data_IF_800605624204
#
_entry.id   IF_800605624204
#
_cell.length_a   1.000
_cell.length_b   1.000
_cell.length_c   1.000
_cell.angle_alpha   90.00
_cell.angle_beta   90.00
_cell.angle_gamma   90.00
#
_symmetry.space_group_name_H-M   'P 1'
#
loop_
_entity.id
_entity.type
_entity.pdbx_description
1 polymer ?
#
# COMPACT_ATOMS: atom_id res chain seq x y z
N UNK A 1 -6.95 -12.47 -23.06
CA UNK A 1 -8.56 -13.02 -23.19
C UNK A 1 -8.49 -14.22 -22.21
N UNK A 2 -7.71 -15.26 -22.20
CA UNK A 2 -7.65 -16.23 -21.20
C UNK A 2 -7.18 -16.19 -19.86
N UNK A 3 -7.11 -14.96 -19.24
CA UNK A 3 -6.66 -14.81 -17.50
C UNK A 3 -8.24 -14.25 -16.98
N UNK A 4 -9.29 -13.45 -17.93
CA UNK A 4 -10.22 -13.04 -17.42
C UNK A 4 -10.86 -14.23 -17.18
N UNK A 5 -11.13 -14.68 -18.25
CA UNK A 5 -12.05 -16.04 -18.14
C UNK A 5 -11.68 -17.19 -17.44
N UNK A 6 -10.18 -17.18 -16.66
CA UNK A 6 -10.04 -17.95 -15.25
C UNK A 6 -10.09 -17.37 -14.36
N UNK A 7 -10.52 -16.22 -14.43
CA UNK A 7 -10.61 -15.35 -12.96
C UNK A 7 -12.34 -15.33 -12.42
N UNK A 8 -13.16 -15.81 -13.91
CA UNK A 8 -14.78 -16.02 -13.46
C UNK A 8 -15.30 -17.43 -13.04
N UNK A 9 -13.98 -17.90 -13.72
CA UNK A 9 -14.29 -19.65 -13.45
C UNK A 9 -13.71 -20.42 -11.98
N UNK A 10 -13.65 -19.50 -11.11
CA UNK A 10 -12.48 -19.78 -9.66
C UNK A 10 -13.98 -19.75 -8.74
N UNK A 11 -14.02 -20.96 -8.07
CA UNK A 11 -14.69 -20.54 -6.26
C UNK A 11 -14.42 -19.39 -6.14
N UNK A 12 -15.21 -17.90 -6.18
CA UNK A 12 -14.69 -16.71 -5.60
C UNK A 12 -15.75 -16.31 -4.31
N UNK A 13 -14.94 -16.29 -3.17
CA UNK A 13 -16.54 -15.66 -2.47
C UNK A 13 -16.98 -14.56 -2.72
N UNK A 14 -18.37 -14.40 -2.84
CA UNK A 14 -19.48 -13.52 -2.37
C UNK A 14 -19.42 -12.02 -3.49
N UNK A 15 -18.43 -11.54 -3.93
CA UNK A 15 -17.94 -10.55 -4.58
C UNK A 15 -17.88 -10.24 -6.29
N UNK A 16 -18.76 -11.11 -6.91
CA UNK A 16 -18.32 -10.79 -8.06
C UNK A 16 -18.93 -9.92 -8.90
N UNK A 17 -19.67 -9.52 -7.99
CA UNK A 17 -20.62 -7.87 -8.11
C UNK A 17 -19.79 -7.04 -8.48
N UNK A 18 -19.03 -6.95 -7.34
CA UNK A 18 -17.85 -5.69 -7.54
C UNK A 18 -17.09 -5.62 -8.50
N UNK A 19 -16.19 -6.67 -8.60
CA UNK A 19 -15.30 -7.08 -9.42
C UNK A 19 -15.64 -6.55 -10.96
N UNK A 20 -16.86 -7.43 -11.24
CA UNK A 20 -17.45 -6.70 -12.52
C UNK A 20 -17.48 -5.25 -12.82
N UNK A 21 -18.62 -4.73 -11.68
CA UNK A 21 -18.69 -3.52 -12.17
C UNK A 21 -16.78 -2.60 -12.07
N UNK A 22 -15.50 -2.64 -11.38
CA UNK A 22 -14.83 -2.05 -10.77
C UNK A 22 -13.83 -2.28 -12.28
N UNK A 23 -13.70 -3.96 -12.56
CA UNK A 23 -13.42 -3.99 -14.17
C UNK A 23 -13.61 -3.81 -15.54
N UNK A 24 -14.91 -2.59 -15.60
CA UNK A 24 -15.28 -2.36 -16.87
C UNK A 24 -15.94 -3.18 -17.15
N UNK A 25 -16.39 -4.75 -16.75
CA UNK A 25 -17.71 -5.31 -17.59
C UNK A 25 -18.87 -5.11 -18.09
N UNK A 26 -18.92 -4.29 -16.34
CA UNK A 26 -20.54 -3.65 -16.25
C UNK A 26 -20.88 -2.28 -16.94
N UNK A 27 -19.87 -1.77 -17.48
CA UNK A 27 -19.88 -0.67 -18.01
C UNK A 27 -21.21 -0.35 -19.20
N UNK A 28 -22.17 0.47 -18.79
CA UNK A 28 -23.23 0.95 -19.49
C UNK A 28 -24.71 -0.14 -19.41
N UNK A 29 -24.32 -0.38 -18.50
CA UNK A 29 -25.50 -1.88 -17.67
C UNK A 29 -26.04 -1.19 -16.37
N UNK A 30 -26.88 -1.61 -16.23
CA UNK A 30 -27.45 -1.96 -14.85
C UNK A 30 -28.02 -3.01 -14.43
N UNK A 31 -27.06 -3.32 -13.24
CA UNK A 31 -27.58 -4.98 -12.81
C UNK A 31 -28.03 -4.87 -11.74
N UNK A 32 -28.92 -5.87 -11.55
CA UNK A 32 -29.90 -6.38 -10.52
C UNK A 32 -30.34 -7.70 -10.24
N UNK A 33 -29.01 -8.04 -9.24
CA UNK A 33 -28.67 -9.94 -9.13
C UNK A 33 -29.94 -10.54 -8.94
N UNK A 34 -31.21 -9.68 -8.97
CA UNK A 34 -32.85 -10.54 -8.77
C UNK A 34 -33.28 -10.99 -10.59
N UNK A 35 -32.42 -10.28 -11.47
CA UNK A 35 -32.90 -10.46 -12.77
C UNK A 35 -32.32 -11.09 -13.42
N UNK A 36 -32.96 -11.57 -14.40
CA UNK A 36 -32.21 -12.54 -15.73
C UNK A 36 -30.96 -11.59 -16.60
N UNK A 37 -30.04 -12.04 -16.90
CA UNK A 37 -29.18 -11.45 -17.65
C UNK A 37 -29.44 -11.73 -19.05
N UNK A 38 -30.03 -10.35 -19.63
CA UNK A 38 -30.51 -10.64 -20.86
C UNK A 38 -29.32 -10.65 -22.22
N UNK A 39 -29.72 -11.33 -23.04
CA UNK A 39 -29.29 -11.39 -24.62
C UNK A 39 -28.71 -10.17 -24.58
N UNK A 40 -28.60 -8.72 -24.89
CA UNK A 40 -28.04 -7.82 -24.97
C UNK A 40 -27.33 -7.12 -23.66
N UNK A 41 -27.83 -7.67 -22.73
CA UNK A 41 -26.46 -7.17 -21.85
C UNK A 41 -25.37 -8.02 -22.06
N UNK A 42 -25.61 -9.63 -22.00
CA UNK A 42 -24.50 -10.13 -22.63
C UNK A 42 -23.40 -10.26 -23.63
N UNK A 43 -24.22 -9.20 -24.70
CA UNK A 43 -23.59 -8.81 -25.83
C UNK A 43 -23.14 -7.82 -25.22
N UNK A 44 -23.41 -6.70 -24.34
CA UNK A 44 -22.28 -5.79 -23.58
C UNK A 44 -20.79 -6.18 -23.25
N UNK A 45 -21.54 -7.34 -22.04
CA UNK A 45 -20.27 -7.55 -21.60
C UNK A 45 -19.41 -8.35 -22.36
N UNK A 46 -19.25 -8.84 -23.41
CA UNK A 46 -18.62 -9.38 -23.83
C UNK A 46 -17.96 -8.39 -25.00
N UNK A 47 -18.29 -6.82 -25.68
CA UNK A 47 -17.60 -6.26 -25.79
C UNK A 47 -16.55 -5.37 -24.72
N UNK A 48 -17.46 -5.27 -23.25
CA UNK A 48 -16.61 -4.45 -22.44
C UNK A 48 -15.64 -5.60 -22.16
N UNK A 49 -15.63 -6.84 -21.95
CA UNK A 49 -14.68 -7.51 -21.87
C UNK A 49 -13.63 -8.16 -22.84
N UNK A 50 -14.02 -7.58 -24.39
CA UNK A 50 -13.02 -7.31 -25.36
C UNK A 50 -11.86 -5.96 -24.70
N UNK A 51 -12.66 -4.85 -24.71
CA UNK A 51 -12.61 -3.76 -24.46
C UNK A 51 -11.07 -3.23 -23.26
N UNK A 52 -11.52 -4.41 -22.47
CA UNK A 52 -10.73 -4.58 -21.22
C UNK A 52 -9.41 -5.56 -20.97
N UNK A 53 -9.50 -6.61 -21.80
CA UNK A 53 -8.59 -7.85 -21.77
C UNK A 53 -6.74 -7.41 -21.59
N UNK A 54 -6.44 -6.46 -22.29
CA UNK A 54 -5.44 -6.15 -22.04
C UNK A 54 -4.63 -5.17 -20.85
N UNK A 55 -6.07 -4.93 -20.34
CA UNK A 55 -5.24 -4.37 -18.84
C UNK A 55 -4.98 -4.77 -17.91
N UNK A 56 -3.63 -4.26 -17.27
CA UNK A 56 -3.02 -4.84 -16.46
C UNK A 56 -4.23 -4.64 -15.04
N UNK A 57 -4.01 -6.03 -14.18
CA UNK A 57 -4.74 -6.21 -13.36
C UNK A 57 -3.93 -5.78 -11.79
N UNK A 58 -4.25 -4.79 -11.18
CA UNK A 58 -3.67 -4.62 -9.67
C UNK A 58 -4.33 -4.56 -8.80
N UNK A 59 -3.53 -5.19 -8.00
CA UNK A 59 -4.06 -5.87 -6.61
C UNK A 59 -3.88 -4.66 -5.59
N UNK A 60 -4.89 -4.25 -4.67
CA UNK A 60 -4.68 -3.65 -3.74
C UNK A 60 -4.62 -4.34 -2.24
N UNK A 61 -4.05 -3.93 -1.79
CA UNK A 61 -3.22 -5.16 -0.49
C UNK A 61 -4.38 -5.17 0.35
N UNK A 62 -4.67 -6.30 1.43
CA UNK A 62 -5.75 -6.59 2.05
C UNK A 62 -6.37 -5.53 3.38
N UNK A 63 -7.64 -5.09 3.18
CA UNK A 63 -8.33 -4.42 3.90
C UNK A 63 -8.49 -4.89 5.35
N UNK A 64 -7.99 -4.96 6.71
CA UNK A 64 -8.26 -5.47 7.59
C UNK A 64 -9.72 -4.64 8.03
N UNK A 65 -10.67 -5.11 8.32
CA UNK A 65 -12.28 -4.09 9.09
C UNK A 65 -13.35 -3.43 8.13
N UNK A 66 -12.91 -3.91 6.88
CA UNK A 66 -14.20 -3.55 6.29
C UNK A 66 -13.85 -2.06 5.11
N UNK A 67 -12.59 -1.92 5.47
CA UNK A 67 -12.29 -0.49 5.05
C UNK A 67 -12.41 -0.08 3.13
N UNK A 68 -13.53 0.73 2.92
CA UNK A 68 -13.77 0.75 1.21
C UNK A 68 -12.70 1.50 0.84
N UNK A 69 -12.18 0.91 0.09
CA UNK A 69 -10.76 1.06 -1.21
C UNK A 69 -11.84 1.75 -2.32
N UNK A 70 -13.25 1.79 -2.67
CA UNK A 70 -13.77 2.86 -3.81
C UNK A 70 -12.72 3.97 -4.44
N UNK A 71 -12.21 4.84 -3.07
CA UNK A 71 -11.40 6.21 -3.77
C UNK A 71 -9.74 4.84 -4.30
N UNK A 72 -9.41 4.04 -4.26
CA UNK A 72 -8.19 3.98 -4.49
C UNK A 72 -8.84 2.91 -5.87
N UNK A 73 -9.92 2.33 -5.97
CA UNK A 73 -10.74 1.49 -7.19
C UNK A 73 -10.65 2.89 -8.51
N UNK A 74 -11.05 3.61 -7.91
CA UNK A 74 -11.67 4.87 -8.77
C UNK A 74 -10.27 5.67 -9.54
N UNK A 75 -9.17 5.36 -8.69
CA UNK A 75 -7.87 5.93 -9.08
C UNK A 75 -7.44 5.21 -10.34
N UNK A 76 -7.28 3.92 -9.93
CA UNK A 76 -6.59 2.36 -10.66
C UNK A 76 -7.84 2.75 -11.87
N UNK A 77 -9.15 2.52 -11.99
CA UNK A 77 -10.07 2.32 -13.49
C UNK A 77 -9.30 3.75 -14.16
N UNK A 78 -9.14 5.29 -13.30
CA UNK A 78 -8.84 6.18 -14.14
C UNK A 78 -7.78 6.11 -14.75
N UNK A 79 -6.64 5.47 -14.54
CA UNK A 79 -5.39 5.21 -15.53
C UNK A 79 -5.28 4.01 -15.93
N UNK A 80 -6.34 3.23 -16.07
CA UNK A 80 -6.63 2.35 -17.33
C UNK A 80 -6.44 1.14 -16.78
N UNK A 81 -6.12 0.57 -15.28
CA UNK A 81 -6.19 -0.78 -14.65
C UNK A 81 -7.53 -1.39 -14.44
N UNK A 82 -7.27 -2.69 -13.83
CA UNK A 82 -8.39 -3.21 -13.35
C UNK A 82 -8.13 -3.38 -11.83
N UNK A 83 -8.88 -2.66 -11.00
CA UNK A 83 -8.23 -2.78 -9.23
C UNK A 83 -8.68 -3.83 -8.56
N UNK A 84 -8.60 -4.98 -8.16
CA UNK A 84 -8.77 -5.77 -7.27
C UNK A 84 -8.27 -5.68 -5.50
N UNK A 85 -9.21 -5.83 -4.85
CA UNK A 85 -9.15 -5.81 -3.38
C UNK A 85 -8.62 -7.41 -3.48
N UNK A 86 -7.06 -7.66 -2.82
CA UNK A 86 -6.95 -8.95 -2.61
C UNK A 86 -7.05 -9.41 -1.40
N UNK A 87 -7.43 -11.09 -1.05
CA UNK A 87 -7.89 -11.66 0.04
C UNK A 87 -6.48 -11.33 1.11
N UNK A 88 -6.83 -11.83 2.33
CA UNK A 88 -5.71 -12.12 3.34
C UNK A 88 -4.77 -12.65 3.01
N UNK A 89 -3.73 -12.46 3.28
CA UNK A 89 -2.35 -13.60 2.81
C UNK A 89 -2.39 -14.11 4.78
N UNK A 90 -2.15 -15.56 4.78
CA UNK A 90 -2.00 -16.15 5.66
C UNK A 90 -0.66 -16.77 6.08
N UNK A 91 0.07 -17.14 7.32
CA UNK A 91 1.09 -17.82 7.36
C UNK A 91 0.96 -18.71 7.94
N UNK A 92 1.60 -19.94 7.90
CA UNK A 92 1.19 -21.21 9.09
C UNK A 92 2.26 -21.00 10.39
N UNK A 93 2.89 -19.85 10.04
CA UNK A 93 4.09 -19.09 11.40
C UNK A 93 3.04 -19.37 12.89
N UNK A 94 1.78 -18.80 12.29
CA UNK A 94 0.93 -18.94 13.21
C UNK A 94 -0.60 -19.36 12.87
N UNK A 95 -1.72 -19.39 14.49
CA UNK A 95 -3.30 -19.53 13.99
C UNK A 95 -3.62 -18.36 13.61
N UNK A 96 -5.11 -18.62 13.13
CA UNK A 96 -6.23 -17.46 13.42
C UNK A 96 -7.59 -18.47 13.33
N UNK A 97 -8.24 -17.82 14.08
CA UNK A 97 -9.66 -18.30 14.39
C UNK A 97 -10.61 -18.02 13.22
N UNK A 98 -12.05 -17.97 13.64
CA UNK A 98 -12.79 -17.63 12.57
C UNK A 98 -13.05 -16.70 11.64
N UNK A 99 -13.11 -15.68 11.85
CA UNK A 99 -12.88 -14.10 11.69
C UNK A 99 -11.91 -14.02 10.67
N UNK A 100 -10.70 -14.57 10.67
CA UNK A 100 -9.36 -14.51 10.05
C UNK A 100 -8.13 -13.71 11.00
N UNK A 101 -8.49 -13.86 12.25
CA UNK A 101 -7.70 -13.00 13.10
C UNK A 101 -6.70 -13.84 13.79
N UNK A 102 -5.54 -13.44 13.81
CA UNK A 102 -4.69 -14.13 14.61
C UNK A 102 -5.36 -14.70 16.14
N UNK A 103 -4.97 -15.77 16.95
CA UNK A 103 -5.47 -16.17 17.85
C UNK A 103 -4.58 -15.44 19.10
N UNK A 104 -5.02 -14.43 20.32
CA UNK A 104 -4.70 -14.61 21.19
C UNK A 104 -3.07 -15.02 21.87
N UNK A 105 -3.19 -16.36 21.77
CA UNK A 105 -1.53 -17.04 22.25
C UNK A 105 -0.52 -16.63 20.90
N UNK A 106 -0.66 -15.88 19.92
CA UNK A 106 0.43 -15.41 19.39
C UNK A 106 0.83 -14.06 19.47
N UNK A 107 0.06 -13.14 20.46
CA UNK A 107 0.04 -11.81 20.37
C UNK A 107 0.65 -11.83 21.96
N UNK A 108 1.56 -10.34 22.31
CA UNK A 108 1.50 -9.91 23.02
C UNK A 108 0.65 -9.07 23.84
N UNK A 109 0.29 -8.95 25.11
CA UNK A 109 -0.68 -7.90 25.44
C UNK A 109 -1.21 -6.82 25.07
N UNK A 110 -0.29 -6.04 23.94
CA UNK A 110 -0.27 -4.66 23.25
C UNK A 110 -0.80 -5.11 22.10
N UNK A 111 -1.05 -6.53 21.83
CA UNK A 111 -1.60 -6.85 20.25
C UNK A 111 -0.39 -6.89 19.46
N UNK A 112 0.78 -6.42 19.61
CA UNK A 112 1.90 -6.83 18.77
C UNK A 112 2.18 -8.39 18.77
N UNK A 113 2.61 -8.86 17.67
CA UNK A 113 2.93 -10.35 17.44
C UNK A 113 4.46 -10.47 18.23
N UNK A 114 3.85 -11.69 19.22
CA UNK A 114 5.51 -12.55 19.77
C UNK A 114 6.45 -12.69 18.96
N UNK A 115 7.67 -12.38 19.43
CA UNK A 115 9.08 -12.18 18.72
C UNK A 115 9.40 -13.94 18.37
N UNK A 116 9.32 -15.03 19.06
CA UNK A 116 9.58 -16.17 18.24
C UNK A 116 8.37 -15.93 16.73
N UNK A 117 7.23 -15.80 16.67
CA UNK A 117 6.77 -16.17 15.62
C UNK A 117 6.50 -14.64 14.86
N UNK A 118 7.08 -13.77 15.21
CA UNK A 118 7.76 -12.74 14.08
C UNK A 118 9.16 -13.04 13.51
N UNK A 119 9.80 -13.64 14.41
CA UNK A 119 11.06 -14.70 13.28
C UNK A 119 10.82 -15.77 12.68
N UNK A 120 9.73 -16.33 12.69
CA UNK A 120 9.38 -17.56 11.57
C UNK A 120 9.15 -16.56 10.45
N UNK A 121 8.05 -15.69 10.97
CA UNK A 121 7.62 -14.72 9.44
C UNK A 121 8.56 -14.17 8.53
N UNK A 122 9.93 -13.68 9.30
CA UNK A 122 10.93 -13.07 9.22
C UNK A 122 12.08 -13.76 8.19
N UNK A 123 11.86 -15.55 8.58
CA UNK A 123 12.01 -16.07 7.59
C UNK A 123 11.47 -16.04 6.04
N UNK A 124 10.37 -15.61 5.68
CA UNK A 124 10.19 -15.07 3.84
C UNK A 124 9.36 -16.84 3.89
N UNK A 125 9.43 -17.66 4.13
CA UNK A 125 8.79 -18.63 3.60
C UNK A 125 7.51 -18.66 3.02
N UNK A 126 8.03 -18.82 1.66
CA UNK A 126 6.43 -18.38 1.01
C UNK A 126 5.70 -19.56 0.78
N UNK A 127 6.12 -20.82 0.85
CA UNK A 127 5.40 -22.63 1.05
C UNK A 127 4.40 -22.16 2.26
N UNK A 128 4.83 -21.62 3.10
CA UNK A 128 4.34 -22.38 4.25
C UNK A 128 3.26 -20.27 4.20
N UNK A 129 2.76 -19.87 3.15
CA UNK A 129 1.67 -19.25 3.42
C UNK A 129 0.74 -19.32 2.00
N UNK A 130 -0.56 -18.68 1.79
CA UNK A 130 -1.43 -18.81 0.86
C UNK A 130 -0.95 -17.51 -0.28
N UNK A 131 0.14 -17.00 -0.02
CA UNK A 131 0.02 -16.18 -1.19
C UNK A 131 0.27 -16.08 -2.62
N UNK A 132 0.74 -17.39 -2.96
CA UNK A 132 1.06 -18.03 -4.19
C UNK A 132 -0.21 -17.69 -4.89
N UNK A 133 -1.29 -18.47 -3.96
CA UNK A 133 -3.29 -18.21 -4.40
C UNK A 133 -3.75 -16.93 -5.02
N UNK A 134 -3.29 -16.17 -3.67
CA UNK A 134 -4.24 -14.57 -3.78
C UNK A 134 -3.38 -13.85 -4.82
N UNK A 135 -2.14 -14.09 -5.56
CA UNK A 135 -1.45 -13.65 -6.60
C UNK A 135 -1.71 -13.87 -7.75
N UNK A 136 -2.37 -14.94 -7.79
CA UNK A 136 -3.01 -15.61 -9.00
C UNK A 136 -3.34 -14.24 -10.44
N UNK A 137 -2.90 -14.35 -11.28
CA UNK A 137 -3.29 -12.87 -12.33
C UNK A 137 -3.36 -11.83 -11.59
N UNK A 138 -2.72 -11.69 -10.94
CA UNK A 138 -1.97 -10.18 -10.43
C UNK A 138 -1.09 -9.84 -11.23
N UNK A 139 -0.95 -8.70 -12.11
CA UNK A 139 0.19 -7.95 -12.62
C UNK A 139 0.91 -7.19 -12.02
N UNK A 140 0.86 -6.15 -10.79
CA UNK A 140 0.96 -5.28 -9.97
C UNK A 140 0.65 -5.27 -8.84
N UNK A 141 0.95 -4.60 -7.93
CA UNK A 141 0.10 -4.69 -6.66
C UNK A 141 0.48 -2.76 -6.28
N UNK A 142 -0.47 -2.37 -5.13
CA UNK A 142 -0.30 -1.56 -4.35
C UNK A 142 -0.63 -1.99 -2.84
N UNK A 143 0.25 -1.21 -2.09
CA UNK A 143 0.42 -1.00 -0.90
C UNK A 143 -0.43 0.16 -0.56
N UNK A 144 -1.28 -0.05 0.39
CA UNK A 144 -1.89 0.94 1.08
C UNK A 144 -1.38 1.46 2.23
N UNK A 145 -1.42 2.64 2.74
CA UNK A 145 -1.48 3.24 4.09
C UNK A 145 -2.77 2.39 5.53
N UNK A 146 -1.91 2.85 6.44
CA UNK A 146 -2.55 2.59 7.50
C UNK A 146 -1.71 2.45 8.96
N UNK A 147 -2.60 1.34 10.08
CA UNK A 147 -1.71 0.79 10.92
C UNK A 147 -0.39 0.98 11.18
N UNK A 148 0.26 0.63 12.15
CA UNK A 148 1.53 0.75 12.61
C UNK A 148 1.96 -0.75 12.62
N UNK A 149 2.88 -1.19 12.33
CA UNK A 149 3.52 -2.14 11.79
C UNK A 149 4.12 -2.91 13.43
N UNK A 150 3.82 -4.17 13.90
CA UNK A 150 4.57 -4.57 15.01
C UNK A 150 6.01 -4.36 15.38
N UNK A 151 6.50 -3.78 16.40
CA UNK A 151 8.18 -3.58 16.40
C UNK A 151 8.87 -4.67 16.31
N UNK A 152 7.98 -6.38 17.15
CA UNK A 152 8.57 -7.47 16.78
C UNK A 152 9.12 -7.74 15.41
N UNK A 153 8.75 -7.17 14.11
CA UNK A 153 9.06 -7.60 12.67
C UNK A 153 10.19 -6.51 12.38
N UNK A 154 10.48 -5.32 12.88
CA UNK A 154 12.05 -4.92 12.61
C UNK A 154 12.83 -5.15 13.67
N UNK A 155 13.75 -4.18 13.26
CA UNK A 155 15.46 -4.36 14.03
C UNK A 155 14.96 -2.54 14.80
N UNK A 156 14.18 -2.49 16.42
CA UNK A 156 14.22 -1.79 16.94
C UNK A 156 15.14 -2.14 18.65
N UNK A 157 15.62 -1.03 18.92
CA UNK A 157 16.52 -0.76 20.23
C UNK A 157 15.31 -1.35 21.18
N UNK A 158 15.91 -2.29 21.97
CA UNK A 158 15.09 -3.36 23.21
C UNK A 158 14.01 -2.49 24.40
N UNK A 159 14.59 -1.16 24.22
CA UNK A 159 13.46 -0.22 24.94
C UNK A 159 12.73 0.09 24.64
N UNK A 160 12.36 0.42 23.55
CA UNK A 160 11.51 1.34 22.35
C UNK A 160 10.19 0.48 22.54
N UNK A 161 9.42 -0.32 23.53
CA UNK A 161 8.32 -0.51 23.75
C UNK A 161 7.19 0.50 23.63
N UNK A 162 5.92 0.07 22.98
CA UNK A 162 4.89 0.63 23.09
C UNK A 162 4.86 2.37 23.31
N UNK A 163 5.06 2.91 21.54
CA UNK A 163 5.20 4.16 21.84
C UNK A 163 4.00 4.62 21.11
N UNK A 164 3.32 4.13 21.47
CA UNK A 164 1.33 4.20 21.63
C UNK A 164 1.30 4.26 19.12
N UNK A 165 1.78 2.95 19.61
CA UNK A 165 1.12 2.48 17.81
C UNK A 165 0.09 1.67 17.87
N UNK A 166 -0.69 1.45 17.06
CA UNK A 166 -1.82 1.03 16.47
C UNK A 166 -1.52 -0.13 15.79
N UNK A 167 -1.13 -1.19 16.31
CA UNK A 167 -1.05 -2.53 15.84
C UNK A 167 -2.06 -3.73 15.58
N UNK A 168 -1.46 -3.97 14.63
CA UNK A 168 -2.38 -4.79 13.54
C UNK A 168 -1.24 -6.37 13.06
N UNK A 169 -1.53 -6.94 13.97
CA UNK A 169 -0.49 -8.02 13.78
C UNK A 169 -1.13 -9.46 12.67
N UNK A 170 -2.27 -9.25 12.52
CA UNK A 170 -2.97 -10.47 11.46
C UNK A 170 -3.17 -9.38 9.88
N UNK A 171 -2.72 -7.88 9.96
CA UNK A 171 -2.28 -7.75 8.59
C UNK A 171 -0.76 -7.07 8.34
N UNK A 172 -0.27 -7.18 9.68
CA UNK A 172 1.32 -7.25 9.76
C UNK A 172 1.58 -8.75 8.69
N UNK A 173 1.63 -9.67 9.05
CA UNK A 173 1.76 -11.08 8.23
C UNK A 173 1.06 -10.63 6.92
N UNK A 174 -0.42 -10.54 6.80
CA UNK A 174 -0.75 -10.49 5.55
C UNK A 174 0.20 -9.34 4.41
N UNK A 175 0.93 -8.38 4.79
CA UNK A 175 1.61 -6.95 4.39
C UNK A 175 2.74 -7.83 4.00
N UNK A 176 3.49 -8.11 5.48
CA UNK A 176 4.44 -8.69 5.28
C UNK A 176 5.06 -10.06 4.31
N UNK A 177 4.23 -11.09 4.33
CA UNK A 177 4.61 -12.37 3.25
C UNK A 177 4.14 -11.43 1.72
N UNK A 178 2.96 -10.59 1.54
CA UNK A 178 2.74 -10.39 0.69
C UNK A 178 3.79 -9.45 -0.07
N UNK A 179 4.35 -8.68 0.17
CA UNK A 179 5.46 -7.79 -0.06
C UNK A 179 6.80 -9.05 -0.24
N UNK A 180 7.33 -9.57 0.45
CA UNK A 180 8.01 -10.66 0.84
C UNK A 180 7.65 -11.34 -0.77
N UNK A 181 6.86 -11.45 -0.91
CA UNK A 181 6.09 -12.61 -2.81
C UNK A 181 6.94 -11.55 -3.61
N UNK A 182 5.97 -9.87 -3.66
CA UNK A 182 6.30 -8.98 -4.61
C UNK A 182 7.59 -9.07 -4.87
N UNK A 183 8.78 -8.55 -3.69
CA UNK A 183 9.95 -8.68 -4.18
C UNK A 183 10.95 -10.25 -4.55
N UNK A 184 10.86 -11.08 -3.72
CA UNK A 184 10.93 -12.26 -4.98
C UNK A 184 10.52 -12.87 -5.62
N UNK A 185 9.02 -12.62 -6.36
CA UNK A 185 8.50 -12.56 -7.78
C UNK A 185 9.31 -11.21 -9.12
N UNK A 186 9.32 -10.28 -8.52
CA UNK A 186 9.41 -9.17 -8.91
C UNK A 186 8.42 -8.47 -9.38
N UNK A 187 7.60 -8.75 -8.77
CA UNK A 187 5.74 -7.85 -9.17
C UNK A 187 6.14 -6.26 -9.15
N UNK A 188 5.75 -5.41 -9.95
CA UNK A 188 5.34 -4.30 -9.76
C UNK A 188 4.63 -3.91 -8.29
N UNK A 189 5.35 -2.79 -8.03
CA UNK A 189 5.28 -2.80 -6.73
C UNK A 189 5.34 -1.43 -6.30
N UNK A 190 3.99 -0.86 -6.24
CA UNK A 190 3.67 0.72 -5.37
C UNK A 190 3.60 1.04 -4.29
N UNK A 191 4.23 1.33 -3.10
CA UNK A 191 3.84 1.29 -1.45
C UNK A 191 3.60 2.70 -0.99
N UNK A 192 2.58 3.05 -0.21
CA UNK A 192 2.09 4.35 0.24
C UNK A 192 2.15 3.90 2.37
N UNK A 193 2.88 5.23 2.22
CA UNK A 193 2.84 5.68 3.97
C UNK A 193 3.21 3.90 4.88
N UNK A 194 2.37 2.93 5.37
CA UNK A 194 2.53 1.57 6.06
C UNK A 194 2.96 0.92 4.39
N UNK A 195 2.41 0.91 3.06
CA UNK A 195 2.63 0.26 2.80
C UNK A 195 4.82 -0.14 2.64
N UNK A 196 5.00 1.62 2.24
CA UNK A 196 6.60 1.99 2.20
C UNK A 196 7.43 1.09 3.60
N UNK A 197 6.97 1.71 4.33
CA UNK A 197 7.07 0.93 5.83
C UNK A 197 7.27 -0.59 5.59
N UNK A 198 6.66 -1.49 5.56
CA UNK A 198 6.37 -2.74 4.94
C UNK A 198 7.46 -3.46 4.43
N UNK A 199 7.58 -2.50 3.22
CA UNK A 199 8.65 -2.57 2.04
C UNK A 199 10.08 -2.25 2.37
N UNK A 200 10.04 -1.68 3.24
CA UNK A 200 11.48 -1.15 4.09
C UNK A 200 11.91 -1.86 5.17
N UNK A 201 10.83 -2.59 6.21
CA UNK A 201 10.99 -3.60 6.88
C UNK A 201 11.88 -5.36 6.17
N UNK A 202 10.75 -5.33 5.35
CA UNK A 202 10.57 -6.63 4.37
C UNK A 202 11.78 -6.20 4.09
N UNK A 203 12.77 -5.48 3.58
CA UNK A 203 14.14 -5.51 3.08
C UNK A 203 15.26 -5.43 4.11
N UNK A 204 15.10 -5.02 5.29
CA UNK A 204 15.89 -5.19 6.46
C UNK A 204 16.32 -3.85 7.08
N UNK A 205 15.58 -2.39 7.19
CA UNK A 205 15.78 -1.24 7.07
C UNK A 205 16.41 -1.16 9.21
N UNK A 206 16.72 0.18 9.13
CA UNK A 206 16.69 0.19 10.41
C UNK A 206 15.25 1.39 10.19
N UNK A 207 14.78 1.28 11.59
CA UNK A 207 13.30 2.69 11.63
C UNK A 207 12.92 3.06 13.03
N UNK A 208 12.33 4.12 12.48
CA UNK A 208 12.36 5.34 13.33
C UNK A 208 10.78 4.98 13.97
N UNK A 209 10.74 4.18 15.72
CA UNK A 209 9.70 3.86 15.79
C UNK A 209 8.45 5.06 16.45
N UNK A 210 8.95 6.23 16.89
CA UNK A 210 8.07 7.57 16.55
C UNK A 210 8.91 8.89 16.58
N UNK A 211 8.60 9.51 15.63
CA UNK A 211 9.21 10.96 15.10
C UNK A 211 9.13 11.84 16.15
N UNK A 212 7.98 12.25 17.09
CA UNK A 212 8.14 12.93 17.83
C UNK A 212 9.95 12.87 19.26
N UNK A 213 9.92 11.56 19.27
CA UNK A 213 10.95 11.07 20.44
C UNK A 213 12.32 11.12 19.37
N UNK A 214 12.23 11.02 18.02
CA UNK A 214 13.30 11.19 17.48
C UNK A 214 13.91 12.14 17.37
N UNK A 215 12.39 13.86 17.27
CA UNK A 215 13.44 15.24 17.35
C UNK A 215 13.55 15.19 18.84
N UNK A 216 13.06 15.46 19.63
CA UNK A 216 13.27 14.63 21.03
C UNK A 216 14.97 14.66 21.59
N UNK A 217 15.36 13.47 20.88
CA UNK A 217 16.63 12.99 21.13
C UNK A 217 17.63 13.55 20.72
N UNK A 218 17.85 14.57 19.29
CA UNK A 218 18.36 15.21 18.52
C UNK A 218 18.28 17.03 19.67
N UNK A 219 17.58 16.51 20.32
CA UNK A 219 17.50 18.46 20.93
C UNK A 219 17.07 19.33 20.16
N UNK A 220 15.74 19.04 19.29
CA UNK A 220 14.80 19.76 18.39
C UNK A 220 13.33 19.23 19.11
N UNK A 221 12.46 19.90 18.61
CA UNK A 221 11.08 20.27 19.05
C UNK A 221 10.29 19.59 17.39
N UNK A 222 9.16 18.82 17.87
CA UNK A 222 8.38 18.95 16.83
C UNK A 222 7.35 19.81 16.67
N UNK A 223 6.93 19.69 15.67
CA UNK A 223 5.86 20.91 15.05
C UNK A 223 4.51 20.29 14.46
N UNK A 224 4.71 18.71 14.54
CA UNK A 224 2.76 17.71 14.04
C UNK A 224 2.87 18.49 12.20
N UNK A 225 4.45 18.35 11.56
CA UNK A 225 5.11 18.45 10.46
C UNK A 225 4.43 17.06 9.32
N UNK A 226 4.29 16.01 9.84
CA UNK A 226 4.34 14.61 10.00
C UNK A 226 3.12 13.84 9.85
N UNK A 227 2.61 14.30 11.42
CA UNK A 227 1.34 13.66 11.59
C UNK A 227 0.50 15.03 12.59
N UNK A 228 -0.87 15.46 12.11
CA UNK A 228 -1.69 16.13 12.79
C UNK A 228 -1.89 15.81 14.15
N UNK A 229 -2.03 16.35 15.07
CA UNK A 229 -2.03 15.93 16.49
C UNK A 229 -3.71 15.34 17.07
N UNK A 230 -3.64 14.22 17.85
CA UNK A 230 -4.75 13.59 17.96
C UNK A 230 -6.10 14.79 18.66
N UNK A 231 -5.81 15.42 19.02
CA UNK A 231 -7.19 16.82 19.24
C UNK A 231 -7.18 18.15 18.14
N UNK A 232 -6.57 17.73 16.93
CA UNK A 232 -6.85 19.04 16.13
C UNK A 232 -8.33 18.71 15.69
N UNK A 233 -8.69 20.20 15.57
CA UNK A 233 -10.12 20.21 15.16
C UNK A 233 -10.36 19.78 13.93
N UNK A 234 -9.41 19.22 13.04
CA UNK A 234 -9.51 18.92 11.72
C UNK A 234 -8.21 17.92 11.71
N UNK A 235 -8.60 16.59 11.59
CA UNK A 235 -7.57 15.38 11.38
C UNK A 235 -7.44 15.16 9.61
N UNK A 236 -7.28 16.23 9.29
CA UNK A 236 -6.96 16.47 7.77
C UNK A 236 -5.21 16.01 7.65
N UNK A 237 -4.75 15.86 6.74
CA UNK A 237 -3.13 15.47 6.19
C UNK A 237 -2.71 16.48 7.08
N UNK A 238 -1.31 16.46 7.67
CA UNK A 238 -0.37 17.29 7.75
C UNK A 238 0.36 17.56 6.34
N UNK A 239 0.62 18.88 6.09
CA UNK A 239 1.61 19.01 4.84
C UNK A 239 2.71 19.75 4.80
N UNK A 240 3.75 19.31 3.84
CA UNK A 240 5.21 19.68 4.03
C UNK A 240 5.79 19.37 2.48
N UNK A 241 6.77 19.55 2.52
CA UNK A 241 7.58 19.41 1.24
C UNK A 241 8.45 18.31 1.17
N UNK A 242 8.73 17.72 0.10
CA UNK A 242 9.89 16.59 0.23
C UNK A 242 11.30 17.20 -1.02
N UNK A 243 12.52 16.61 -0.55
CA UNK A 243 13.53 17.06 -1.71
C UNK A 243 13.26 15.58 -2.20
N UNK A 244 13.78 15.61 -3.30
CA UNK A 244 13.84 14.45 -4.62
C UNK A 244 15.19 14.21 -4.82
N UNK A 245 16.04 13.43 -4.33
CA UNK A 245 17.26 12.99 -4.76
C UNK A 245 17.19 12.83 -5.93
N UNK A 246 17.31 13.87 -7.26
CA UNK A 246 17.32 12.94 -8.75
C UNK A 246 18.76 11.89 -9.19
N UNK A 247 20.09 12.31 -8.67
CA UNK A 247 20.67 11.69 -9.17
C UNK A 247 20.66 9.49 -8.24
N UNK A 248 20.04 9.61 -7.44
CA UNK A 248 19.70 8.12 -6.89
C UNK A 248 18.39 7.90 -7.29
N UNK A 249 17.47 9.16 -7.68
CA UNK A 249 16.21 8.23 -8.43
C UNK A 249 16.39 7.47 -9.16
N UNK A 250 16.11 6.59 -9.55
CA UNK A 250 15.50 5.64 -11.12
C UNK A 250 14.02 5.97 -10.81
N UNK A 251 12.80 5.94 -10.75
CA UNK A 251 11.66 6.20 -11.36
C UNK A 251 10.86 7.48 -10.45
N UNK A 252 11.32 7.94 -9.13
CA UNK A 252 10.48 8.98 -8.21
C UNK A 252 11.11 10.02 -9.01
N UNK A 253 12.13 10.46 -9.55
CA UNK A 253 12.51 12.00 -10.35
C UNK A 253 11.62 12.05 -11.72
N UNK A 254 11.88 11.00 -12.44
CA UNK A 254 10.46 10.24 -13.70
C UNK A 254 9.07 11.10 -13.29
N UNK A 255 8.48 10.72 -12.46
CA UNK A 255 7.29 10.55 -11.86
C UNK A 255 6.95 12.31 -11.56
N UNK A 256 7.55 12.74 -10.52
CA UNK A 256 7.89 14.27 -10.01
C UNK A 256 7.85 15.35 -11.26
N UNK A 257 9.40 15.38 -11.99
CA UNK A 257 9.80 15.81 -13.14
C UNK A 257 10.59 17.13 -12.68
N UNK A 258 10.71 17.28 -11.24
CA UNK A 258 11.29 18.09 -10.39
C UNK A 258 12.00 17.44 -8.88
N UNK A 259 12.88 18.48 -8.48
CA UNK A 259 13.83 17.88 -7.51
C UNK A 259 13.36 18.33 -6.13
N UNK A 260 11.69 18.99 -6.02
CA UNK A 260 11.31 19.50 -5.06
C UNK A 260 9.41 18.53 -5.15
N UNK A 261 8.89 17.98 -4.17
CA UNK A 261 7.69 18.15 -4.17
C UNK A 261 6.61 18.84 -3.64
N UNK A 262 5.80 19.50 -3.40
CA UNK A 262 5.46 20.77 -2.65
C UNK A 262 3.68 20.07 -1.95
N UNK A 263 3.82 20.33 -0.82
CA UNK A 263 2.47 20.25 0.20
C UNK A 263 1.75 18.23 -0.63
N UNK A 264 2.84 17.58 0.30
CA UNK A 264 2.26 16.27 0.28
C UNK A 264 1.48 15.97 1.45
N UNK A 265 0.61 15.20 0.94
CA UNK A 265 -0.65 14.58 2.49
C UNK A 265 0.47 13.81 3.42
N UNK A 266 0.32 14.22 4.62
CA UNK A 266 1.51 13.36 5.87
C UNK A 266 0.70 12.86 6.67
N UNK A 267 0.95 11.37 7.02
CA UNK A 267 -0.06 11.43 8.25
C UNK A 267 0.81 10.24 8.59
N UNK A 268 1.85 10.40 9.41
CA UNK A 268 2.27 9.13 9.76
C UNK A 268 3.45 9.68 11.28
N UNK A 269 3.88 9.17 12.03
CA UNK A 269 4.88 9.51 13.11
C UNK A 269 6.22 7.96 13.70
N UNK A 270 6.23 7.36 12.41
CA UNK A 270 6.72 6.14 12.31
C UNK A 270 7.53 6.57 11.29
N UNK A 271 8.73 6.11 10.77
CA UNK A 271 9.51 6.28 9.46
C UNK A 271 10.59 5.60 9.01
N UNK A 272 11.29 5.11 8.25
CA UNK A 272 12.95 4.84 8.01
C UNK A 272 13.44 5.37 8.73
N UNK A 273 14.55 4.68 9.19
CA UNK A 273 15.56 5.13 9.98
C UNK A 273 16.80 4.99 8.94
N UNK A 274 17.09 4.04 8.61
CA UNK A 274 18.27 4.06 7.77
C UNK A 274 18.07 2.99 6.80
N UNK A 275 19.09 2.35 5.53
CA UNK A 275 19.20 1.27 4.61
C UNK A 275 20.06 1.10 4.29
N UNK A 276 21.43 0.74 5.31
CA UNK A 276 22.35 0.53 5.16
C UNK A 276 21.91 -1.46 5.44
N UNK A 277 23.22 -1.93 4.46
CA UNK A 277 23.14 -3.38 4.39
C UNK A 277 21.79 -3.66 3.28
N UNK A 278 21.20 -2.78 2.88
CA UNK A 278 20.02 -3.15 2.25
C UNK A 278 19.95 -2.95 0.88
N UNK A 279 19.06 -3.62 -0.17
CA UNK A 279 18.91 -3.41 -1.45
C UNK A 279 18.33 -1.76 -1.31
N UNK A 280 17.67 -1.13 -0.56
CA UNK A 280 17.20 0.13 -1.01
C UNK A 280 17.62 1.51 -0.87
N UNK A 281 17.74 2.18 -1.72
CA UNK A 281 18.25 3.46 -2.22
C UNK A 281 16.90 4.75 -1.57
N UNK A 282 17.38 5.30 -0.69
CA UNK A 282 16.97 6.76 0.02
C UNK A 282 17.05 7.56 -1.76
N UNK A 283 15.48 7.71 -2.06
CA UNK A 283 15.00 8.82 -3.25
C UNK A 283 14.82 9.94 -3.00
N UNK A 284 14.13 10.15 -1.42
CA UNK A 284 13.29 11.48 -1.05
C UNK A 284 13.20 11.61 0.42
N UNK A 285 14.06 13.21 0.80
CA UNK A 285 13.83 13.31 2.43
C UNK A 285 12.65 14.56 2.74
N UNK A 286 12.56 14.84 3.87
CA UNK A 286 12.39 15.97 4.16
C UNK A 286 12.90 16.29 5.67
N UNK A 287 13.83 17.63 5.30
CA UNK A 287 14.06 18.19 6.61
C UNK A 287 13.41 19.74 6.93
N UNK A 288 12.90 19.07 8.00
CA UNK A 288 12.14 20.13 8.86
C UNK A 288 13.08 20.28 10.48
N UNK A 289 13.10 21.69 10.73
CA UNK A 289 13.88 22.14 11.88
C UNK A 289 15.34 21.58 12.06
N UNK A 290 15.89 20.89 11.00
CA UNK A 290 17.29 20.43 10.91
C UNK A 290 17.24 19.03 11.43
N UNK A 291 16.17 18.27 11.11
CA UNK A 291 15.73 16.75 11.48
C UNK A 291 15.58 16.53 9.68
N UNK A 292 15.93 15.76 9.52
CA UNK A 292 15.98 14.46 8.08
C UNK A 292 15.49 13.37 8.54
N UNK A 293 14.24 13.49 7.75
CA UNK A 293 13.44 11.93 7.91
C UNK A 293 13.41 11.48 5.91
N UNK A 294 13.21 10.11 6.28
CA UNK A 294 13.11 9.51 4.57
C UNK A 294 11.72 9.94 4.38
N UNK A 295 11.51 10.51 3.28
CA UNK A 295 9.95 10.20 2.36
C UNK A 295 9.81 9.25 1.46
N UNK A 296 10.43 9.17 0.31
CA UNK A 296 10.87 7.85 -0.50
C UNK A 296 12.01 6.93 -0.23
N UNK A 297 11.76 5.70 -1.22
CA UNK A 297 12.61 4.50 -1.16
C UNK A 297 12.73 3.78 -2.59
N UNK A 298 13.73 3.26 -3.20
CA UNK A 298 13.72 2.66 -4.27
C UNK A 298 14.35 1.21 -4.41
N UNK A 299 13.78 -0.03 -4.37
CA UNK A 299 14.12 -1.35 -4.78
C UNK A 299 14.63 -1.09 -6.27
N UNK A 300 15.60 -0.63 -6.67
CA UNK A 300 16.42 -0.36 -8.11
C UNK A 300 16.63 -1.81 -8.48
N UNK A 301 17.04 -2.73 -7.55
CA UNK A 301 17.41 -4.34 -8.27
C UNK A 301 16.12 -4.54 -8.74
N UNK A 302 14.31 -4.40 -8.91
CA UNK A 302 13.39 -5.01 -9.56
C UNK A 302 13.09 -3.91 -10.89
N UNK A 303 11.92 -4.58 -11.21
CA UNK A 303 11.48 -4.25 -12.60
C UNK A 303 10.63 -2.76 -11.96
N UNK A 304 9.62 -2.34 -11.39
CA UNK A 304 9.12 -1.37 -10.68
C UNK A 304 8.72 -1.88 -8.90
N UNK A 305 9.45 -0.89 -8.25
CA UNK A 305 9.25 -1.57 -6.40
C UNK A 305 9.92 0.03 -5.91
N UNK A 306 8.87 1.19 -5.82
CA UNK A 306 8.65 2.43 -4.93
C UNK A 306 8.37 2.44 -4.03
N UNK A 307 8.33 2.93 -2.94
CA UNK A 307 7.92 3.25 -1.44
C UNK A 307 8.03 4.60 -1.44
N UNK A 308 6.63 5.63 -0.53
CA UNK A 308 6.79 6.87 -0.02
C UNK A 308 6.13 6.51 1.25
N UNK A 309 6.53 7.79 2.00
CA UNK A 309 5.75 7.77 3.08
C UNK A 309 4.93 8.49 3.06
N UNK A 310 4.65 10.04 2.13
CA UNK A 310 3.38 10.70 2.06
C UNK A 310 2.17 10.13 1.09
N UNK A 311 0.85 10.68 1.24
CA UNK A 311 -0.15 9.85 0.63
C UNK A 311 -0.56 10.86 -0.81
N UNK A 312 0.13 10.37 -2.15
CA UNK A 312 -0.55 10.64 -3.25
C UNK A 312 -1.83 10.85 -3.35
N UNK A 313 -2.46 9.10 -2.76
CA UNK A 313 -3.64 9.41 -3.41
C UNK A 313 -4.71 9.83 -2.92
N UNK A 314 -4.02 10.86 -2.02
CA UNK A 314 -5.23 11.50 -1.31
C UNK A 314 -5.88 12.45 -1.44
N UNK A 315 -4.87 13.21 -2.76
CA UNK A 315 -4.60 14.65 -3.60
C UNK A 315 -5.50 13.88 -4.77
N UNK A 316 -5.63 12.63 -5.19
CA UNK A 316 -6.08 12.21 -6.22
C UNK A 316 -7.85 11.85 -5.48
N UNK A 317 -7.60 11.52 -4.63
CA UNK A 317 -9.11 11.25 -3.85
C UNK A 317 -9.90 12.36 -3.98
N UNK A 318 -9.01 13.79 -3.33
CA UNK A 318 -9.85 14.79 -3.57
C UNK A 318 -10.91 15.31 -4.66
N UNK A 319 -9.75 14.70 -5.63
CA UNK A 319 -10.03 15.46 -7.18
C UNK A 319 -11.09 14.61 -7.80
N UNK A 320 -10.96 13.11 -7.97
CA UNK A 320 -11.15 11.94 -8.80
C UNK A 320 -12.58 11.36 -7.52
N UNK A 321 -13.16 11.30 -6.76
CA UNK A 321 -13.89 10.47 -5.79
C UNK A 321 -14.46 11.46 -4.97
N UNK A 322 -13.92 12.71 -4.06
CA UNK A 322 -15.14 13.10 -3.41
C UNK A 322 -15.70 14.52 -4.48
N UNK A 323 -14.74 14.37 -5.37
CA UNK A 323 -15.05 15.78 -6.11
C UNK A 323 -15.10 17.27 -5.12
N UNK A 324 -13.73 17.27 -4.42
CA UNK A 324 -13.49 18.77 -3.94
C UNK A 324 -12.08 18.93 -4.39
N UNK A 325 -11.50 19.16 -5.80
CA UNK A 325 -10.31 19.57 -5.95
C UNK A 325 -9.66 20.78 -5.06
N UNK A 326 -10.30 21.46 -4.35
CA UNK A 326 -10.22 22.69 -3.72
C UNK A 326 -8.97 21.91 -2.11
N UNK A 327 -9.21 20.69 -2.22
CA UNK A 327 -8.34 20.27 -0.87
C UNK A 327 -7.26 19.93 -1.39
N UNK A 328 -7.15 19.45 -2.85
CA UNK A 328 -5.65 18.95 -3.31
C UNK A 328 -4.60 20.07 -3.19
N UNK A 329 -4.05 20.01 -2.01
CA UNK A 329 -2.73 21.04 -2.13
C UNK A 329 -1.53 20.25 -2.74
N UNK A 330 -1.34 18.95 -3.24
CA UNK A 330 -0.31 18.63 -3.93
C UNK A 330 -1.41 18.52 -4.96
N UNK A 331 0.47 18.68 -6.43
CA UNK A 331 -0.14 18.60 -7.97
C UNK A 331 -1.17 17.62 -8.01
N UNK A 332 -2.12 17.65 -8.52
CA UNK A 332 -3.09 16.42 -8.27
C UNK A 332 -2.50 15.43 -9.72
N UNK A 333 -1.97 16.18 -11.01
CA UNK A 333 -1.49 15.36 -12.35
C UNK A 333 -0.06 14.44 -11.85
N UNK A 334 0.75 14.90 -11.21
CA UNK A 334 2.27 14.28 -10.78
C UNK A 334 1.76 13.67 -9.43
N UNK A 335 0.61 13.61 -8.13
CA UNK A 335 -0.05 12.30 -7.40
C UNK A 335 -0.40 11.57 -8.25
N UNK A 336 -1.30 11.64 -9.12
CA UNK A 336 -1.99 10.75 -10.57
C UNK A 336 -0.47 9.93 -11.03
N UNK A 337 0.49 10.38 -11.73
CA UNK A 337 1.72 9.88 -12.55
C UNK A 337 2.36 8.43 -11.55
N UNK A 338 2.21 8.38 -10.08
CA UNK A 338 2.43 7.52 -9.06
C UNK A 338 2.04 6.25 -9.39
N UNK A 339 -0.04 5.98 -9.72
CA UNK A 339 -0.41 5.21 -10.19
C UNK A 339 0.27 4.90 -11.68
N UNK A 340 -0.30 6.20 -12.62
CA UNK A 340 0.34 5.47 -13.77
C UNK A 340 1.34 4.58 -13.83
N UNK A 341 2.42 4.97 -13.40
CA UNK A 341 3.68 4.78 -13.22
C UNK A 341 3.58 2.83 -13.02
N UNK A 342 2.74 2.59 -11.39
CA UNK A 342 2.36 1.00 -11.60
C UNK A 342 1.61 0.42 -12.81
N UNK A 343 1.12 1.04 -13.46
CA UNK A 343 0.20 0.46 -14.33
C UNK A 343 1.09 0.29 -15.51
N UNK A 344 1.66 1.18 -15.92
CA UNK A 344 2.68 1.12 -16.84
C UNK A 344 3.46 0.18 -16.76
N UNK A 345 4.27 -0.34 -15.93
CA UNK A 345 5.25 -1.52 -15.61
C UNK A 345 4.07 -2.66 -15.34
N UNK A 346 3.38 -2.78 -14.82
CA UNK A 346 2.40 -3.69 -14.70
C UNK A 346 1.92 -4.39 -15.89
N UNK A 347 1.53 -3.80 -16.69
CA UNK A 347 1.20 -4.05 -18.45
C UNK A 347 2.46 -4.41 -19.38
N UNK A 348 3.47 -4.40 -18.86
CA UNK A 348 4.90 -5.11 -20.04
C UNK A 348 5.17 -6.64 -19.75
#
# INVERSE_FOLDING_TARGET
SHRLFLWVLKDWPADYDDMAVWSGLMDGLTYEASKPVTTAMLGQMLKNAAAIADKPVIGISWSYNGQNYDSHKTIFKTVGAIPVELDQVTSTAVKYDAEGKIESAYLEESGMLKQEYADKVKEKDLTASNVGAVMQAIDGVFFTGGEDVSPSLFKVPEKEKNEGEEINATRDISDYMLMAYCLEKDVPTFAVCRGEQVMSIVSGCTFIQDIPNYYKEQGKTYNDTHRMPADAPDRTYARHDVTINKDASKWLYKIVGSTELKNVSSWHHQAVGGVEGTNLTVVSTATIDGVEIIEAVERQDKTFCLGVQFHPENDCKFVLYTKTPEKALCDYETCLNFFEMLVEYAGK
#
